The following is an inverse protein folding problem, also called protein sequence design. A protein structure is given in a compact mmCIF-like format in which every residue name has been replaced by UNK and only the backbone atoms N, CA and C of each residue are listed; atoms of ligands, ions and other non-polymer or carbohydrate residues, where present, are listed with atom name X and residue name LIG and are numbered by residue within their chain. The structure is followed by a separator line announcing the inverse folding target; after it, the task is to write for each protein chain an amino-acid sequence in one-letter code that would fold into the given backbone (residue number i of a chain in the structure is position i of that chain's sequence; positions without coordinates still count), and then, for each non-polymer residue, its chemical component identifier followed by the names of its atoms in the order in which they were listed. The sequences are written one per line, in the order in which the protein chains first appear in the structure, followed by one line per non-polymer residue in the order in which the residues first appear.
data_IF_184490290362
#
_entry.id   IF_184490290362
#
_cell.length_a   1.000
_cell.length_b   1.000
_cell.length_c   1.000
_cell.angle_alpha   90.00
_cell.angle_beta   90.00
_cell.angle_gamma   90.00
#
_symmetry.space_group_name_H-M   'P 1'
#
loop_
_entity.id
_entity.type
_entity.pdbx_description
1 polymer ?
#
# COMPACT_ATOMS: atom_id res chain seq x y z
N UNK A 1 19.62 42.68 23.11
CA UNK A 1 18.89 42.35 21.33
C UNK A 1 20.31 41.55 20.73
N UNK A 2 21.60 42.13 21.42
CA UNK A 2 22.95 41.38 20.29
C UNK A 2 22.90 39.95 20.71
N UNK A 3 22.49 39.35 21.31
CA UNK A 3 22.25 37.72 21.67
C UNK A 3 21.51 36.70 20.49
N UNK A 4 20.33 37.49 19.91
CA UNK A 4 19.35 37.07 18.65
C UNK A 4 20.27 37.41 17.68
N UNK A 5 20.76 38.39 17.16
CA UNK A 5 21.57 38.46 15.81
C UNK A 5 22.67 37.45 15.56
N UNK A 6 23.60 37.31 16.71
CA UNK A 6 24.99 36.15 16.56
C UNK A 6 24.04 34.85 16.60
N UNK A 7 22.76 34.58 16.83
CA UNK A 7 21.93 33.05 16.55
C UNK A 7 21.43 32.98 15.46
N UNK A 8 21.13 33.74 14.91
CA UNK A 8 20.70 33.85 13.37
C UNK A 8 21.55 33.87 12.76
N UNK A 9 22.86 34.35 12.41
CA UNK A 9 24.08 34.42 11.96
C UNK A 9 25.12 33.00 11.96
N UNK A 10 24.85 32.38 12.95
CA UNK A 10 25.58 31.00 13.44
C UNK A 10 24.74 29.91 12.67
N UNK A 11 23.11 30.18 12.33
CA UNK A 11 22.74 29.04 11.68
C UNK A 11 22.05 29.77 10.42
N UNK A 12 22.48 30.51 10.16
CA UNK A 12 22.54 30.72 8.77
C UNK A 12 24.05 30.48 7.64
N UNK A 13 24.94 30.28 8.72
CA UNK A 13 26.12 30.25 8.26
C UNK A 13 26.08 28.38 8.16
N UNK A 14 25.49 27.72 8.68
CA UNK A 14 25.22 26.36 8.76
C UNK A 14 25.13 25.59 7.92
N UNK A 15 23.71 26.63 7.49
CA UNK A 15 22.90 26.69 6.51
C UNK A 15 23.22 26.71 5.05
N UNK A 16 24.55 27.52 4.62
CA UNK A 16 24.55 27.99 3.31
C UNK A 16 25.66 26.71 3.14
N UNK A 17 26.47 26.33 4.23
CA UNK A 17 27.49 25.64 4.32
C UNK A 17 26.90 24.23 3.93
N UNK A 18 25.77 23.88 4.74
CA UNK A 18 25.24 21.93 4.04
C UNK A 18 24.24 22.36 2.62
N UNK A 19 23.90 23.08 2.40
CA UNK A 19 22.95 24.00 0.65
C UNK A 19 24.03 24.61 0.10
N UNK A 20 25.35 24.12 -0.72
CA UNK A 20 25.93 25.17 -1.45
C UNK A 20 25.17 25.61 -2.53
N UNK A 21 24.78 24.70 -3.17
CA UNK A 21 23.85 24.73 -5.05
C UNK A 21 22.57 25.06 -4.54
N UNK A 22 21.83 25.54 -3.42
CA UNK A 22 20.13 26.31 -3.55
C UNK A 22 20.54 27.77 -3.03
N UNK A 23 21.89 28.20 -2.67
CA UNK A 23 22.41 29.12 -3.11
C UNK A 23 22.80 29.96 -3.89
N UNK A 24 23.85 29.09 -4.59
CA UNK A 24 24.57 29.38 -5.74
C UNK A 24 22.94 29.56 -6.46
N UNK A 25 21.97 29.01 -6.54
CA UNK A 25 20.47 28.97 -7.83
C UNK A 25 20.36 30.34 -7.55
N UNK A 26 19.55 30.86 -5.77
CA UNK A 26 19.39 32.26 -5.50
C UNK A 26 20.35 33.33 -6.23
N UNK A 27 21.33 32.90 -5.85
CA UNK A 27 22.29 34.23 -6.35
C UNK A 27 22.35 34.10 -7.78
N UNK A 28 22.48 33.35 -8.67
CA UNK A 28 22.64 33.30 -9.83
C UNK A 28 21.45 33.97 -10.92
N UNK A 29 20.01 34.02 -10.58
CA UNK A 29 19.00 34.59 -10.83
C UNK A 29 19.01 36.14 -10.57
N UNK A 30 19.69 36.62 -9.63
CA UNK A 30 19.86 37.75 -8.83
C UNK A 30 20.78 38.88 -10.54
N UNK A 31 21.51 38.16 -10.81
CA UNK A 31 22.19 38.32 -11.37
C UNK A 31 22.17 38.47 -13.23
N UNK A 32 21.50 37.70 -13.36
CA UNK A 32 20.47 37.69 -14.90
C UNK A 32 19.28 38.48 -14.90
N UNK A 33 19.45 40.02 -14.99
CA UNK A 33 18.18 40.47 -15.19
C UNK A 33 18.65 42.14 -15.83
N UNK A 34 18.70 42.30 -16.67
CA UNK A 34 18.99 43.46 -17.29
C UNK A 34 18.34 44.80 -16.95
N UNK A 35 18.68 45.61 -15.68
CA UNK A 35 18.60 46.76 -15.64
C UNK A 35 17.57 47.79 -16.19
N UNK A 36 15.99 47.95 -16.22
CA UNK A 36 16.07 49.03 -16.34
C UNK A 36 15.26 49.96 -15.08
N UNK A 37 15.72 50.92 -14.97
CA UNK A 37 15.63 51.53 -13.86
C UNK A 37 14.09 52.28 -13.68
N UNK A 38 13.07 51.18 -13.37
CA UNK A 38 11.67 52.28 -12.40
C UNK A 38 10.76 51.10 -12.38
N UNK A 39 10.78 50.43 -11.21
CA UNK A 39 9.08 50.00 -10.94
C UNK A 39 9.43 48.87 -8.54
N UNK A 40 8.20 50.08 -8.02
CA UNK A 40 8.96 49.55 -6.62
C UNK A 40 8.79 48.25 -5.82
N UNK A 41 9.04 48.07 -5.06
CA UNK A 41 9.69 46.40 -4.75
C UNK A 41 8.58 45.68 -4.22
N UNK A 42 7.43 45.33 -5.33
CA UNK A 42 6.24 44.84 -4.77
C UNK A 42 5.47 43.53 -5.07
N UNK A 43 4.82 42.71 -3.57
CA UNK A 43 4.51 41.41 -3.81
C UNK A 43 5.24 40.15 -3.79
N UNK A 44 5.91 40.39 -4.80
CA UNK A 44 6.94 38.48 -4.90
C UNK A 44 8.14 38.33 -3.84
N UNK A 45 8.30 39.27 -3.65
CA UNK A 45 9.67 39.48 -2.76
C UNK A 45 9.08 38.99 -0.84
N UNK A 46 7.83 39.72 -1.26
CA UNK A 46 7.15 39.35 0.35
C UNK A 46 6.65 38.46 0.47
N UNK A 47 5.79 37.93 -1.04
CA UNK A 47 5.36 36.36 -0.70
C UNK A 47 6.50 35.22 -0.01
N UNK A 48 7.91 35.37 -1.20
CA UNK A 48 8.77 34.21 -0.88
C UNK A 48 9.43 34.50 0.41
N UNK A 49 9.68 36.15 1.13
CA UNK A 49 9.99 36.01 2.35
C UNK A 49 9.10 35.50 4.10
N UNK A 50 7.79 36.05 3.15
CA UNK A 50 6.50 35.39 3.98
C UNK A 50 6.25 33.43 4.17
N UNK A 51 7.11 32.82 2.90
CA UNK A 51 6.58 31.70 2.95
C UNK A 51 8.10 31.03 3.58
N UNK A 52 9.17 31.68 3.47
CA UNK A 52 10.20 30.78 4.50
C UNK A 52 10.34 31.16 5.67
N UNK A 53 9.65 32.52 6.14
CA UNK A 53 9.30 32.77 7.97
C UNK A 53 8.47 31.91 8.45
N UNK A 54 7.20 31.25 7.77
CA UNK A 54 6.08 30.17 7.63
C UNK A 54 6.98 28.74 8.14
N UNK A 55 7.72 28.20 7.22
CA UNK A 55 8.77 27.16 6.92
C UNK A 55 9.83 27.15 8.14
N UNK A 56 10.22 28.00 8.39
CA UNK A 56 11.48 28.47 9.63
C UNK A 56 10.72 28.13 11.00
N UNK A 57 9.19 29.18 11.19
CA UNK A 57 8.56 29.03 12.37
C UNK A 57 7.82 27.43 12.60
N UNK A 58 7.58 26.52 11.91
CA UNK A 58 6.70 25.12 11.71
C UNK A 58 7.94 24.14 12.04
N UNK A 59 9.21 24.46 11.48
CA UNK A 59 10.03 23.76 11.51
C UNK A 59 10.91 24.02 13.59
N UNK A 60 10.67 24.97 13.59
CA UNK A 60 11.27 25.39 15.05
C UNK A 60 9.85 24.97 16.35
N UNK A 61 8.58 25.20 15.52
CA UNK A 61 7.90 24.50 16.67
C UNK A 61 7.54 23.27 16.62
N UNK A 62 8.07 22.35 15.41
CA UNK A 62 8.03 21.05 15.48
C UNK A 62 9.18 20.66 16.62
N UNK A 63 10.56 21.31 16.02
CA UNK A 63 11.45 21.02 16.77
C UNK A 63 11.41 21.15 18.65
N UNK A 64 10.71 22.06 18.63
CA UNK A 64 9.93 22.00 20.61
C UNK A 64 9.27 21.75 20.76
N UNK A 65 8.27 21.12 19.89
CA UNK A 65 7.32 20.52 20.63
C UNK A 65 8.11 18.74 20.35
N UNK A 66 8.71 18.49 19.56
CA UNK A 66 9.48 17.05 20.05
C UNK A 66 10.88 17.07 21.01
N UNK A 67 10.79 18.26 21.45
CA UNK A 67 12.21 18.13 22.89
C UNK A 67 11.35 18.06 23.78
N UNK A 68 10.06 18.54 23.97
CA UNK A 68 9.10 18.60 25.29
C UNK A 68 8.07 17.30 25.20
N UNK A 69 7.98 16.58 24.04
CA UNK A 69 7.44 15.54 24.35
C UNK A 69 8.61 14.09 24.60
N UNK A 70 9.69 14.51 24.64
CA UNK A 70 10.86 14.21 24.95
C UNK A 70 11.30 13.52 26.44
N UNK A 71 10.88 14.77 27.20
CA UNK A 71 11.18 15.23 28.60
C UNK A 71 10.32 14.62 29.50
N UNK A 72 9.41 13.20 29.63
CA UNK A 72 8.56 12.70 30.47
C UNK A 72 9.05 11.35 30.66
N UNK A 73 10.95 11.41 31.66
CA UNK A 73 10.98 10.27 31.76
C UNK A 73 10.48 9.57 33.22
N UNK A 74 10.18 8.40 33.33
CA UNK A 74 9.74 8.29 34.76
C UNK A 74 11.25 7.56 35.15
N UNK A 75 11.80 8.48 36.35
CA UNK A 75 12.71 8.13 37.25
C UNK A 75 12.26 6.80 37.77
N UNK A 76 12.89 5.63 37.61
CA UNK A 76 12.63 4.32 38.51
C UNK A 76 13.77 4.73 39.66
N UNK A 77 12.80 4.65 40.85
CA UNK A 77 13.87 4.26 42.10
C UNK A 77 13.93 3.16 42.40
N UNK A 78 15.04 2.40 41.99
CA UNK A 78 15.47 1.29 42.43
C UNK A 78 16.00 1.22 44.40
N UNK A 79 15.25 0.42 44.61
CA UNK A 79 15.51 0.22 46.10
C UNK A 79 16.60 -0.94 46.23
N UNK A 80 17.63 -0.35 47.44
CA UNK A 80 18.60 -1.10 47.38
C UNK A 80 19.12 -2.46 48.02
N UNK A 81 18.07 -3.23 47.92
CA UNK A 81 18.13 -4.61 48.68
C UNK A 81 17.27 -5.60 47.64
N UNK A 82 18.17 -6.32 47.14
CA UNK A 82 17.11 -7.35 45.90
C UNK A 82 16.55 -8.77 47.34
N UNK A 83 15.22 -8.64 47.23
CA UNK A 83 14.85 -10.00 47.59
C UNK A 83 13.58 -9.29 47.22
N UNK A 84 12.93 -11.03 46.92
CA UNK A 84 11.48 -11.21 46.51
C UNK A 84 10.21 -11.64 47.75
N UNK A 85 9.27 -10.65 47.90
CA UNK A 85 8.31 -10.72 49.17
C UNK A 85 6.80 -10.85 48.32
N UNK A 86 6.42 -12.15 48.70
CA UNK A 86 5.45 -12.98 48.53
C UNK A 86 4.47 -11.90 49.23
N UNK A 87 3.25 -11.55 48.76
CA UNK A 87 2.41 -10.19 49.65
C UNK A 87 1.23 -10.76 48.80
N UNK A 88 0.13 -11.14 49.33
CA UNK A 88 -0.92 -11.28 49.01
C UNK A 88 -2.35 -10.06 49.24
N UNK A 89 -3.18 -9.75 48.01
CA UNK A 89 -4.03 -8.54 48.30
C UNK A 89 -3.36 -7.54 47.59
N UNK A 90 -3.99 -7.13 46.95
CA UNK A 90 -4.68 -5.74 45.44
C UNK A 90 -4.54 -5.65 44.69
N UNK A 91 -5.72 -6.86 44.00
CA UNK A 91 -6.04 -6.73 42.47
C UNK A 91 -7.41 -5.45 42.28
N UNK A 92 -7.57 -4.44 42.98
CA UNK A 92 -8.63 -3.79 42.53
C UNK A 92 -7.57 -2.47 41.95
N UNK A 93 -6.24 -2.47 42.53
CA UNK A 93 -5.76 -1.19 42.30
C UNK A 93 -5.36 -1.77 40.74
N UNK A 94 -4.79 -2.61 40.52
CA UNK A 94 -4.25 -3.16 39.53
C UNK A 94 -4.83 -2.91 37.95
N UNK A 95 -6.46 -3.96 38.22
CA UNK A 95 -7.54 -3.08 37.50
C UNK A 95 -7.54 -1.73 37.21
N UNK A 96 -7.85 -0.96 38.09
CA UNK A 96 -7.51 0.72 37.52
C UNK A 96 -6.50 1.25 37.50
N UNK A 97 -5.16 0.73 37.63
CA UNK A 97 -4.40 0.92 37.01
C UNK A 97 -4.52 0.51 35.03
N UNK A 98 -5.20 -0.73 34.95
CA UNK A 98 -4.84 -1.19 33.61
C UNK A 98 -6.33 -0.46 33.27
N UNK A 99 -7.46 0.33 33.33
CA UNK A 99 -8.07 1.32 32.95
C UNK A 99 -7.57 2.20 32.86
N UNK A 100 -7.28 3.13 33.78
CA UNK A 100 -6.51 4.27 33.36
C UNK A 100 -5.60 4.31 32.27
N UNK A 101 -4.40 3.55 32.04
CA UNK A 101 -3.28 2.97 31.30
C UNK A 101 -4.24 3.17 29.88
N UNK A 102 -5.09 2.88 29.53
CA UNK A 102 -6.16 1.97 28.36
C UNK A 102 -6.50 3.72 28.27
N UNK A 103 -7.15 4.37 29.02
CA UNK A 103 -7.88 5.44 29.05
C UNK A 103 -7.14 6.86 28.60
N UNK A 104 -5.63 6.74 29.10
CA UNK A 104 -4.77 7.23 28.67
C UNK A 104 -3.84 6.73 27.11
N UNK A 105 -4.09 5.92 27.29
CA UNK A 105 -3.69 5.37 26.01
C UNK A 105 -4.53 5.82 24.96
N UNK A 106 -5.66 5.21 24.80
CA UNK A 106 -6.84 6.04 23.90
C UNK A 106 -6.56 7.55 23.61
N UNK A 107 -6.57 8.75 24.84
CA UNK A 107 -6.58 9.76 24.58
C UNK A 107 -5.03 10.55 23.66
N UNK A 108 -4.33 9.63 24.35
CA UNK A 108 -3.31 9.88 23.64
C UNK A 108 -2.60 9.49 21.91
N UNK A 109 -3.39 8.12 21.34
CA UNK A 109 -3.84 7.63 20.33
C UNK A 109 -4.62 8.68 19.51
N UNK A 110 -5.56 9.49 20.06
CA UNK A 110 -6.31 9.97 19.23
C UNK A 110 -5.67 11.62 18.88
N UNK A 111 -4.81 12.33 20.28
CA UNK A 111 -4.08 13.34 20.26
C UNK A 111 -2.99 13.38 18.86
N UNK A 112 -2.62 12.24 18.67
CA UNK A 112 -1.30 11.68 17.96
C UNK A 112 -1.93 11.64 16.68
N UNK A 113 -3.55 11.31 16.61
CA UNK A 113 -4.03 11.10 15.15
C UNK A 113 -4.16 12.15 14.54
N UNK A 114 -4.96 13.31 15.34
CA UNK A 114 -5.27 14.50 15.17
C UNK A 114 -4.14 15.34 14.78
N UNK A 115 -2.70 15.37 14.95
CA UNK A 115 -1.74 16.01 15.12
C UNK A 115 -1.25 15.42 13.66
N UNK A 116 -1.44 14.25 13.19
CA UNK A 116 -0.67 13.64 12.08
C UNK A 116 -1.58 13.77 10.78
N UNK A 117 -2.68 14.36 10.58
CA UNK A 117 -4.09 14.30 9.87
C UNK A 117 -3.14 15.11 8.44
N UNK A 118 -2.89 16.66 8.83
CA UNK A 118 -2.53 17.07 7.70
C UNK A 118 -1.39 17.26 7.21
N UNK A 119 -0.40 16.14 8.11
CA UNK A 119 0.94 15.59 7.41
C UNK A 119 0.72 14.39 6.51
N UNK A 120 -0.40 13.40 7.38
CA UNK A 120 -0.79 12.53 6.32
C UNK A 120 -0.94 13.15 4.80
N UNK A 121 -1.77 13.71 4.71
CA UNK A 121 -2.45 14.53 3.20
C UNK A 121 -0.93 14.97 2.66
N UNK A 122 -0.64 15.84 2.72
CA UNK A 122 1.11 16.06 2.49
C UNK A 122 1.73 14.87 2.20
N UNK A 123 1.94 13.76 2.56
CA UNK A 123 2.48 12.77 2.42
C UNK A 123 2.02 11.85 1.37
N UNK A 124 0.98 11.64 1.15
CA UNK A 124 0.62 10.99 0.14
C UNK A 124 0.68 11.84 -0.83
N UNK A 125 0.15 13.00 -0.85
CA UNK A 125 0.63 13.76 -2.49
C UNK A 125 1.76 13.52 -2.94
N UNK A 126 2.54 13.53 -2.08
CA UNK A 126 4.18 13.77 -2.37
C UNK A 126 4.35 12.16 -2.87
N UNK A 127 3.84 11.16 -2.16
CA UNK A 127 4.30 9.69 -2.92
C UNK A 127 3.14 9.30 -4.34
N UNK A 128 2.18 9.42 -4.24
CA UNK A 128 1.51 9.95 -5.80
C UNK A 128 2.01 10.58 -6.82
N UNK A 129 3.03 11.98 -6.31
CA UNK A 129 3.82 12.48 -7.81
C UNK A 129 4.90 11.74 -7.73
N UNK A 130 5.38 11.05 -7.01
CA UNK A 130 6.61 10.05 -7.08
C UNK A 130 5.92 8.71 -7.87
N UNK A 131 5.10 8.31 -7.68
CA UNK A 131 4.50 7.23 -8.35
C UNK A 131 4.48 7.43 -10.06
N UNK A 132 3.88 8.47 -9.92
CA UNK A 132 3.94 9.53 -11.57
C UNK A 132 5.21 9.60 -12.15
N UNK A 133 5.85 10.08 -11.31
CA UNK A 133 7.65 10.39 -11.57
C UNK A 133 7.40 12.10 -12.25
N UNK A 134 6.64 12.60 -11.50
CA UNK A 134 6.93 14.09 -11.98
C UNK A 134 7.66 14.90 -10.73
N UNK A 135 8.54 14.01 -10.11
CA UNK A 135 9.72 14.84 -9.64
C UNK A 135 10.85 14.22 -10.17
N UNK A 136 11.36 15.09 -11.48
CA UNK A 136 12.23 14.99 -11.87
C UNK A 136 13.02 15.90 -11.66
N UNK A 137 14.39 16.05 -10.99
CA UNK A 137 15.23 17.43 -10.11
C UNK A 137 16.05 17.98 -11.49
N UNK A 138 15.70 17.52 -12.22
CA UNK A 138 16.50 18.30 -13.77
C UNK A 138 16.00 19.70 -14.86
N UNK A 139 15.80 20.69 -14.10
CA UNK A 139 15.53 21.69 -15.38
C UNK A 139 16.37 21.69 -16.63
N UNK A 140 15.64 20.46 -17.38
CA UNK A 140 15.98 20.28 -18.95
C UNK A 140 14.84 19.07 -18.74
N UNK A 141 13.94 19.59 -19.41
CA UNK A 141 13.00 18.55 -20.38
C UNK A 141 13.92 18.45 -21.27
N UNK A 142 14.39 17.05 -20.76
CA UNK A 142 15.40 15.61 -21.66
C UNK A 142 13.88 15.27 -21.64
N UNK A 143 13.10 14.75 -22.71
CA UNK A 143 12.20 13.61 -23.01
C UNK A 143 13.22 12.43 -22.75
N UNK A 144 13.03 11.83 -21.54
CA UNK A 144 13.65 10.45 -21.50
C UNK A 144 13.20 9.51 -22.33
N UNK A 145 14.33 9.33 -22.97
CA UNK A 145 13.92 8.32 -24.70
C UNK A 145 13.04 7.54 -24.39
N UNK A 146 11.88 7.63 -24.28
CA UNK A 146 10.58 6.41 -24.22
C UNK A 146 10.93 5.46 -25.23
N UNK A 147 11.32 4.44 -25.25
CA UNK A 147 11.21 3.51 -26.67
C UNK A 147 10.47 4.20 -27.69
N UNK A 148 10.53 4.78 -28.91
CA UNK A 148 9.71 5.34 -29.78
C UNK A 148 7.99 4.34 -30.84
N UNK A 149 8.47 2.68 -29.61
CA UNK A 149 7.29 2.12 -29.33
C UNK A 149 6.15 2.38 -28.87
N UNK A 150 6.32 2.51 -27.63
CA UNK A 150 5.68 3.00 -26.13
C UNK A 150 4.78 4.19 -26.77
N UNK A 151 4.94 4.80 -27.34
CA UNK A 151 4.66 6.50 -27.73
C UNK A 151 3.27 6.18 -28.57
N UNK A 152 3.48 5.18 -29.41
CA UNK A 152 2.49 4.85 -30.73
C UNK A 152 1.64 3.51 -30.37
N UNK A 153 1.97 3.14 -29.35
CA UNK A 153 0.73 2.23 -28.71
C UNK A 153 -0.70 2.45 -27.67
N UNK A 154 -1.16 1.52 -27.63
CA UNK A 154 -2.48 1.17 -26.90
C UNK A 154 -1.62 1.37 -25.07
N UNK A 155 -1.80 2.02 -24.00
CA UNK A 155 -1.42 2.00 -23.03
C UNK A 155 -1.73 0.65 -22.10
N UNK A 156 -0.93 -0.35 -21.29
CA UNK A 156 -1.75 -1.58 -20.81
C UNK A 156 -2.11 -0.87 -19.51
N UNK A 157 -3.37 -1.72 -19.10
CA UNK A 157 -3.85 -1.68 -17.68
C UNK A 157 -3.97 -3.26 -17.33
N UNK A 158 -2.70 -3.67 -16.08
CA UNK A 158 -2.46 -4.98 -15.68
C UNK A 158 -2.93 -4.74 -14.29
N UNK A 159 -4.27 -5.95 -14.41
CA UNK A 159 -5.18 -6.02 -13.22
C UNK A 159 -4.38 -7.69 -12.76
N UNK A 160 -4.30 -7.13 -11.33
CA UNK A 160 -3.26 -8.56 -10.37
C UNK A 160 -3.84 -8.77 -9.38
N UNK A 161 -5.31 -9.79 -9.41
CA UNK A 161 -5.96 -10.23 -8.98
C UNK A 161 -5.70 -11.80 -8.26
N UNK A 162 -6.31 -11.81 -6.34
CA UNK A 162 -6.14 -13.02 -6.11
C UNK A 162 -6.11 -12.92 -4.35
N UNK A 163 -6.98 -13.52 -3.78
CA UNK A 163 -6.79 -13.47 -2.13
C UNK A 163 -5.28 -13.12 -1.71
N UNK A 164 -5.90 -12.51 -0.42
CA UNK A 164 -5.08 -12.32 0.21
C UNK A 164 -3.29 -12.83 0.80
N UNK A 165 -2.30 -13.15 0.23
CA UNK A 165 -1.20 -14.42 0.60
C UNK A 165 -0.89 -15.17 -0.57
N UNK A 166 -2.39 -15.00 -1.59
CA UNK A 166 -2.15 -15.91 -2.94
C UNK A 166 -0.94 -16.29 -3.78
N UNK A 167 0.37 -15.02 -3.56
CA UNK A 167 1.51 -14.87 -4.30
C UNK A 167 1.32 -14.35 -5.36
N UNK A 168 0.32 -13.74 -5.90
CA UNK A 168 0.67 -12.47 -6.67
C UNK A 168 1.97 -11.52 -6.89
N UNK A 169 2.39 -11.12 -5.90
CA UNK A 169 3.73 -10.63 -6.22
C UNK A 169 4.94 -11.81 -6.82
N UNK A 170 4.58 -13.07 -6.45
CA UNK A 170 5.58 -14.10 -6.94
C UNK A 170 5.34 -13.96 -8.51
N UNK A 171 3.99 -14.16 -9.03
CA UNK A 171 3.58 -13.94 -10.56
C UNK A 171 3.98 -12.96 -11.25
N UNK A 172 3.82 -11.53 -10.43
CA UNK A 172 4.37 -10.25 -11.24
C UNK A 172 5.46 -10.16 -12.00
N UNK A 173 6.43 -10.92 -10.49
CA UNK A 173 7.91 -10.76 -10.89
C UNK A 173 8.82 -11.41 -12.28
N UNK A 174 7.36 -12.85 -12.33
CA UNK A 174 7.78 -13.67 -13.64
C UNK A 174 7.30 -12.73 -15.01
N UNK A 175 5.98 -11.98 -14.77
CA UNK A 175 5.47 -11.35 -15.63
C UNK A 175 5.97 -10.20 -16.16
N UNK A 176 7.10 -9.70 -15.24
CA UNK A 176 7.67 -7.80 -15.23
C UNK A 176 9.19 -8.78 -16.16
N UNK A 177 9.18 -9.92 -16.00
CA UNK A 177 10.50 -10.39 -17.40
C UNK A 177 9.92 -10.41 -18.66
N UNK A 178 8.61 -10.96 -19.23
CA UNK A 178 8.23 -10.89 -19.90
C UNK A 178 8.87 -9.65 -21.21
N UNK A 179 8.97 -10.19 -22.59
CA UNK A 179 9.72 -9.06 -23.55
C UNK A 179 8.71 -7.56 -23.75
N UNK A 180 7.24 -7.50 -23.54
CA UNK A 180 6.61 -6.19 -22.94
C UNK A 180 6.86 -5.50 -21.86
N UNK A 181 6.91 -6.01 -20.55
CA UNK A 181 6.81 -5.66 -19.58
C UNK A 181 8.24 -5.09 -19.01
N UNK A 182 9.75 -5.83 -19.63
CA UNK A 182 10.98 -5.96 -19.34
C UNK A 182 11.32 -4.27 -20.23
N UNK A 183 10.85 -3.56 -21.30
CA UNK A 183 10.40 -2.34 -21.28
C UNK A 183 9.27 -1.40 -20.93
N UNK A 184 8.48 -1.89 -20.43
CA UNK A 184 7.24 -1.22 -20.11
C UNK A 184 7.69 -0.72 -18.62
N UNK A 185 7.87 -1.81 -17.86
CA UNK A 185 7.81 -1.85 -16.18
C UNK A 185 8.43 -1.04 -15.74
N UNK A 186 9.65 0.00 -16.33
CA UNK A 186 10.12 1.44 -15.45
C UNK A 186 9.63 2.59 -15.73
N UNK A 187 8.56 2.32 -16.53
CA UNK A 187 7.73 3.55 -16.85
C UNK A 187 6.48 3.84 -16.13
N UNK A 188 6.28 2.55 -16.28
CA UNK A 188 4.33 1.88 -15.64
C UNK A 188 4.44 2.34 -14.12
N UNK A 189 3.00 2.71 -13.84
CA UNK A 189 2.68 3.42 -12.49
C UNK A 189 1.68 1.74 -11.71
N UNK A 190 2.72 1.72 -10.68
CA UNK A 190 2.35 0.55 -9.68
C UNK A 190 1.41 1.20 -8.53
N UNK A 191 0.22 0.42 -8.40
CA UNK A 191 -0.32 0.77 -7.43
C UNK A 191 -0.85 -0.41 -6.49
N UNK A 192 -0.71 -0.20 -5.75
CA UNK A 192 -0.87 -1.13 -4.65
C UNK A 192 -1.24 -0.27 -3.04
N UNK A 193 -2.14 -0.25 -2.61
CA UNK A 193 -2.71 0.02 -1.74
C UNK A 193 -2.08 -0.24 -0.25
N UNK A 194 -1.82 -1.37 0.11
CA UNK A 194 -0.81 -1.61 1.10
C UNK A 194 0.73 -0.78 0.95
N UNK A 195 1.38 -0.63 -0.03
CA UNK A 195 2.39 0.37 -0.25
C UNK A 195 2.19 1.60 0.54
N UNK A 196 0.49 2.35 0.38
CA UNK A 196 0.56 3.54 0.77
C UNK A 196 0.12 3.23 2.24
N UNK A 197 -0.29 2.41 2.89
CA UNK A 197 -0.37 2.06 4.57
C UNK A 197 1.28 2.26 4.80
N UNK A 198 2.31 1.69 4.21
CA UNK A 198 3.45 1.55 5.11
C UNK A 198 3.98 2.93 4.97
N UNK A 199 4.10 3.88 4.45
CA UNK A 199 4.42 5.39 3.96
C UNK A 199 3.39 6.23 4.84
N UNK A 200 2.59 5.91 5.33
CA UNK A 200 1.48 6.70 5.97
C UNK A 200 2.00 7.04 7.21
N UNK A 201 2.25 8.37 7.57
CA UNK A 201 3.06 8.83 8.92
C UNK A 201 1.79 8.40 9.95
N UNK A 202 0.73 8.28 10.43
CA UNK A 202 0.37 7.61 11.28
C UNK A 202 0.32 5.60 11.44
N UNK A 203 0.72 5.36 10.35
CA UNK A 203 1.16 3.80 10.32
C UNK A 203 2.51 3.71 11.04
N UNK A 204 3.39 4.66 10.53
CA UNK A 204 4.95 4.77 11.10
C UNK A 204 4.81 4.87 12.36
N UNK A 205 4.20 5.86 12.71
CA UNK A 205 3.97 6.39 14.31
C UNK A 205 3.33 5.33 15.16
N UNK A 206 2.53 4.96 14.70
CA UNK A 206 2.00 4.08 15.62
C UNK A 206 2.77 2.26 15.36
N UNK A 207 3.26 1.92 14.68
CA UNK A 207 4.51 0.49 14.20
C UNK A 207 5.54 0.72 15.38
N UNK A 208 6.32 1.86 15.02
CA UNK A 208 7.44 2.16 15.59
C UNK A 208 7.37 2.44 17.30
N UNK A 209 6.32 2.58 18.18
CA UNK A 209 5.64 2.81 19.56
C UNK A 209 5.99 1.39 20.32
N UNK A 210 5.90 0.27 19.86
CA UNK A 210 5.65 -1.08 20.41
C UNK A 210 4.33 -1.41 21.21
N UNK A 211 3.62 -2.21 21.37
CA UNK A 211 2.46 -3.00 21.87
C UNK A 211 1.00 -2.41 21.48
N UNK A 212 0.95 -2.00 20.25
CA UNK A 212 -0.42 -1.58 19.42
C UNK A 212 -0.72 -2.97 18.81
N UNK A 213 -2.23 -2.86 18.76
CA UNK A 213 -2.55 -4.58 17.88
C UNK A 213 -2.50 -3.54 16.67
N UNK A 214 -1.73 -4.36 15.98
CA UNK A 214 -1.07 -4.05 14.62
C UNK A 214 -2.44 -4.22 13.71
N UNK A 215 -3.70 -5.17 14.07
CA UNK A 215 -4.51 -5.16 13.41
C UNK A 215 -5.56 -4.07 13.17
N UNK A 216 -5.69 -3.38 14.13
CA UNK A 216 -6.66 -1.94 14.56
C UNK A 216 -5.38 -0.91 13.92
N UNK A 217 -4.58 -0.99 13.87
CA UNK A 217 -3.39 -0.34 13.23
C UNK A 217 -3.55 -0.05 11.81
N UNK A 218 -3.53 -0.88 11.44
CA UNK A 218 -3.97 -1.40 9.71
C UNK A 218 -5.30 -0.80 8.79
N UNK A 219 -6.42 -0.92 10.14
CA UNK A 219 -7.63 -0.39 9.86
C UNK A 219 -7.72 1.00 9.71
N UNK A 220 -6.94 1.92 10.56
CA UNK A 220 -7.08 3.10 10.72
C UNK A 220 -6.81 3.63 9.75
N UNK A 221 -5.83 3.29 8.54
CA UNK A 221 -4.93 3.65 7.80
C UNK A 221 -5.46 3.06 6.07
N UNK A 222 -6.80 2.51 6.19
CA UNK A 222 -7.05 1.85 5.24
C UNK A 222 -8.07 2.43 4.65
N UNK A 223 -8.57 3.67 4.67
CA UNK A 223 -9.22 4.16 4.05
C UNK A 223 -8.56 5.22 3.39
N UNK A 224 -7.53 6.01 3.97
CA UNK A 224 -7.35 6.45 3.32
C UNK A 224 -5.98 6.43 2.50
N UNK A 225 -5.71 4.88 2.51
CA UNK A 225 -4.44 4.01 1.88
C UNK A 225 -5.23 3.66 0.64
N UNK A 226 -6.49 3.20 0.15
CA UNK A 226 -7.67 2.88 -0.46
C UNK A 226 -8.10 4.16 -1.23
N UNK A 227 -8.21 5.67 -0.61
CA UNK A 227 -8.55 6.79 -1.68
C UNK A 227 -7.38 7.23 -2.03
N UNK A 228 -5.60 6.92 -1.72
CA UNK A 228 -4.43 7.35 -2.28
C UNK A 228 -4.17 7.05 -3.51
N UNK A 229 -4.43 5.40 -3.30
CA UNK A 229 -4.40 4.32 -4.50
C UNK A 229 -5.25 4.55 -5.76
N UNK A 230 -6.57 4.99 -5.26
CA UNK A 230 -7.68 5.40 -6.26
C UNK A 230 -7.73 6.52 -6.92
N UNK A 231 -7.05 7.66 -6.08
CA UNK A 231 -6.77 8.97 -6.68
C UNK A 231 -5.17 8.36 -7.74
N UNK A 232 -4.63 7.96 -7.55
CA UNK A 232 -3.26 7.68 -8.19
C UNK A 232 -3.75 6.44 -9.94
N UNK A 233 -4.56 5.90 -9.24
CA UNK A 233 -5.35 4.78 -10.35
C UNK A 233 -5.93 6.06 -11.53
N UNK A 234 -6.94 6.92 -11.39
CA UNK A 234 -7.93 7.58 -12.24
C UNK A 234 -6.76 8.74 -12.74
N UNK A 235 -6.08 9.13 -12.36
CA UNK A 235 -4.66 10.01 -12.46
C UNK A 235 -3.89 8.98 -13.62
N UNK A 236 -3.07 8.05 -13.30
CA UNK A 236 -2.88 7.40 -14.34
C UNK A 236 -3.21 7.26 -15.37
N UNK A 237 -4.74 6.38 -15.52
CA UNK A 237 -5.67 6.36 -16.49
C UNK A 237 -5.93 7.65 -17.44
N UNK A 238 -6.24 8.66 -16.31
CA UNK A 238 -6.57 9.87 -17.67
C UNK A 238 -4.92 10.07 -18.45
N UNK A 239 -4.23 9.99 -17.96
CA UNK A 239 -3.10 10.34 -18.59
C UNK A 239 -2.31 9.22 -19.94
N UNK A 240 -3.01 8.13 -19.77
CA UNK A 240 -2.75 7.31 -20.93
C UNK A 240 -1.77 6.42 -20.52
N UNK A 241 -1.33 6.09 -19.21
CA UNK A 241 0.39 5.43 -18.72
C UNK A 241 -0.42 4.03 -18.80
N UNK A 242 1.18 3.51 -18.64
CA UNK A 242 0.45 1.77 -18.46
C UNK A 242 0.52 1.88 -16.82
N UNK A 243 -0.03 0.87 -16.80
CA UNK A 243 -0.94 0.58 -14.89
C UNK A 243 -0.91 -0.78 -14.66
N UNK A 244 -0.27 -0.98 -13.53
CA UNK A 244 0.30 -2.13 -12.63
C UNK A 244 -1.07 -1.82 -11.26
N UNK A 245 -1.73 -2.49 -11.52
CA UNK A 245 -3.06 -2.46 -10.36
C UNK A 245 -2.82 -3.71 -9.66
N UNK A 246 -2.50 -4.06 -8.23
CA UNK A 246 -2.15 -4.83 -7.36
C UNK A 246 -2.64 -5.06 -6.53
N UNK A 247 -4.39 -5.61 -6.45
CA UNK A 247 -5.39 -5.74 -6.24
C UNK A 247 -5.61 -7.10 -5.37
N UNK A 248 -7.35 -7.66 -4.59
CA UNK A 248 -7.40 -8.73 -4.38
C UNK A 248 -8.44 -8.94 -5.30
N UNK A 249 -8.81 -7.72 -6.43
CA UNK A 249 -10.46 -7.56 -7.04
C UNK A 249 -11.23 -8.28 -6.72
N UNK A 250 -11.72 -8.48 -5.17
CA UNK A 250 -12.55 -8.88 -4.62
C UNK A 250 -13.95 -8.61 -4.40
N UNK A 251 -14.24 -7.21 -5.15
CA UNK A 251 -15.08 -6.41 -5.04
C UNK A 251 -15.78 -5.88 -6.16
N UNK A 252 -16.61 -6.82 -6.58
CA UNK A 252 -17.00 -6.87 -8.16
C UNK A 252 -17.36 -5.20 -8.70
N UNK A 253 -18.27 -4.74 -8.03
CA UNK A 253 -18.62 -3.14 -8.35
C UNK A 253 -17.21 -2.27 -9.02
N UNK A 254 -16.68 -2.31 -8.10
CA UNK A 254 -15.39 -1.44 -8.11
C UNK A 254 -14.68 -1.53 -9.09
N UNK A 255 -14.39 -3.22 -9.39
CA UNK A 255 -13.80 -3.84 -10.41
C UNK A 255 -13.95 -3.33 -11.47
N UNK A 256 -15.47 -4.06 -12.03
CA UNK A 256 -16.20 -3.44 -13.08
C UNK A 256 -16.28 -2.03 -13.35
N UNK A 257 -16.37 -1.05 -12.60
CA UNK A 257 -16.95 0.18 -12.70
C UNK A 257 -15.29 0.57 -13.15
N UNK A 258 -14.00 0.12 -12.74
CA UNK A 258 -12.81 0.81 -13.04
C UNK A 258 -12.27 -0.23 -14.24
N UNK A 259 -12.57 -1.19 -15.32
CA UNK A 259 -12.51 -1.46 -16.35
C UNK A 259 -13.43 -0.61 -17.29
N UNK A 260 -14.80 0.03 -16.61
CA UNK A 260 -15.52 0.54 -17.48
C UNK A 260 -14.84 2.01 -17.93
N UNK A 261 -14.00 2.59 -16.44
CA UNK A 261 -13.49 3.41 -16.76
C UNK A 261 -12.34 3.74 -17.75
N UNK A 262 -11.41 2.90 -17.30
CA UNK A 262 -10.26 2.13 -18.50
C UNK A 262 -10.49 2.25 -20.03
N UNK A 263 -11.64 1.24 -20.07
CA UNK A 263 -12.52 1.60 -21.50
C UNK A 263 -13.05 2.55 -22.10
N UNK A 264 -13.25 4.01 -21.30
CA UNK A 264 -13.23 5.11 -21.55
C UNK A 264 -12.35 6.18 -21.75
N UNK A 265 -11.75 6.36 -20.80
CA UNK A 265 -10.60 7.14 -20.20
C UNK A 265 -10.12 8.12 -21.82
N UNK A 266 -10.11 7.21 -23.00
CA UNK A 266 -9.61 7.79 -24.16
C UNK A 266 -10.67 8.87 -24.58
N UNK A 267 -11.86 8.69 -24.48
CA UNK A 267 -12.75 9.49 -25.04
C UNK A 267 -13.47 10.95 -23.67
N UNK A 268 -13.35 10.57 -22.38
CA UNK A 268 -13.56 11.43 -21.72
C UNK A 268 -12.53 11.30 -20.28
N UNK A 269 -12.31 12.44 -19.44
CA UNK A 269 -12.12 12.51 -18.22
C UNK A 269 -12.66 11.54 -16.94
N UNK A 270 -12.52 11.34 -16.20
CA UNK A 270 -13.01 11.01 -14.80
C UNK A 270 -11.85 11.50 -13.80
N UNK A 271 -12.82 11.64 -12.63
CA UNK A 271 -12.38 11.30 -10.88
C UNK A 271 -12.65 10.55 -10.07
N UNK A 272 -12.18 10.97 -9.04
CA UNK A 272 -12.89 9.58 -7.93
C UNK A 272 -14.18 10.57 -7.58
N UNK A 273 -15.01 9.47 -7.46
CA UNK A 273 -16.49 9.58 -7.23
C UNK A 273 -16.20 8.98 -5.65
N UNK A 274 -18.13 9.37 -5.01
CA UNK A 274 -17.88 9.09 -3.54
C UNK A 274 -17.80 7.48 -2.92
N UNK A 275 -17.08 6.85 -3.86
CA UNK A 275 -17.09 5.41 -3.60
C UNK A 275 -17.98 4.43 -2.75
N UNK A 276 -18.06 3.81 -1.44
CA UNK A 276 -19.12 3.00 -1.27
C UNK A 276 -19.45 3.66 0.09
N UNK A 277 -20.75 3.98 0.26
CA UNK A 277 -21.39 4.56 1.12
C UNK A 277 -22.48 4.26 1.44
N UNK A 278 -22.80 4.19 2.64
CA UNK A 278 -24.39 3.73 3.83
C UNK A 278 -24.50 4.78 3.84
N UNK A 279 -25.89 5.19 3.85
CA UNK A 279 -26.85 6.62 4.33
C UNK A 279 -26.97 5.82 5.48
N UNK A 280 -27.43 6.98 6.71
CA UNK A 280 -28.33 6.87 8.41
C UNK A 280 -29.38 5.84 7.86
N UNK A 281 -30.30 5.83 6.69
CA UNK A 281 -31.57 5.54 6.11
C UNK A 281 -31.14 4.20 5.36
N UNK A 282 -30.05 3.29 5.24
CA UNK A 282 -29.35 2.32 4.85
C UNK A 282 -29.70 2.10 3.53
N UNK A 283 -29.45 3.37 2.79
CA UNK A 283 -29.82 3.58 1.17
C UNK A 283 -27.81 3.61 0.94
N UNK A 284 -27.53 2.52 0.16
CA UNK A 284 -26.20 2.49 -0.19
C UNK A 284 -25.91 3.29 -1.40
N UNK A 285 -25.27 3.79 -1.38
CA UNK A 285 -24.58 4.80 -2.86
C UNK A 285 -23.34 3.77 -3.08
N UNK A 286 -23.20 3.82 -4.18
CA UNK A 286 -21.85 3.12 -4.65
C UNK A 286 -20.95 3.32 -6.24
N UNK A 287 -20.86 4.49 -6.23
CA UNK A 287 -19.87 4.85 -7.34
C UNK A 287 -18.36 5.49 -6.76
N UNK A 288 -17.94 5.19 -7.36
CA UNK A 288 -16.23 4.94 -7.61
C UNK A 288 -15.60 5.93 -8.44
N UNK A 289 -16.57 6.12 -10.21
CA UNK A 289 -15.96 7.30 -11.08
C UNK A 289 -16.58 7.98 -11.66
N UNK A 290 -16.35 9.30 -11.61
CA UNK A 290 -17.43 9.97 -12.12
C UNK A 290 -16.76 10.53 -13.41
N UNK A 291 -17.43 10.79 -14.23
CA UNK A 291 -17.06 11.01 -15.43
C UNK A 291 -16.66 12.92 -15.50
N UNK A 292 -15.83 13.33 -15.74
CA UNK A 292 -16.06 15.30 -16.19
C UNK A 292 -16.29 15.52 -17.31
N UNK A 293 -17.07 16.23 -17.90
CA UNK A 293 -17.32 17.27 -18.61
C UNK A 293 -15.43 17.39 -19.36
N UNK A 294 -14.91 17.35 -20.31
CA UNK A 294 -14.20 17.83 -21.02
C UNK A 294 -14.63 19.57 -22.01
N UNK A 295 -14.61 20.60 -21.74
CA UNK A 295 -14.80 21.68 -22.70
C UNK A 295 -13.79 21.39 -23.90
N UNK A 296 -14.36 21.18 -25.36
CA UNK A 296 -13.77 20.37 -26.17
C UNK A 296 -12.36 21.34 -26.47
N UNK A 297 -11.24 21.43 -25.70
CA UNK A 297 -9.96 21.97 -26.14
C UNK A 297 -10.04 21.63 -27.80
N UNK A 298 -9.90 22.96 -28.69
CA UNK A 298 -9.57 22.96 -30.24
C UNK A 298 -8.37 22.45 -30.48
N UNK A 299 -7.44 22.23 -29.42
CA UNK A 299 -5.89 22.29 -29.89
C UNK A 299 -5.55 20.89 -29.87
N UNK A 300 -4.34 20.57 -31.28
CA UNK A 300 -4.75 19.44 -31.52
C UNK A 300 -3.66 18.28 -30.66
N UNK A 301 -4.04 18.09 -28.97
CA UNK A 301 -3.65 17.38 -28.55
C UNK A 301 -3.93 16.00 -28.63
N UNK A 302 -2.63 14.96 -28.84
CA UNK A 302 -2.58 13.46 -29.11
C UNK A 302 -4.24 12.90 -28.51
N UNK A 303 -4.60 12.09 -29.57
CA UNK A 303 -5.71 11.51 -29.37
C UNK A 303 -5.54 10.50 -28.08
N UNK A 304 -5.87 10.33 -27.13
CA UNK A 304 -5.65 9.38 -25.63
C UNK A 304 -6.23 8.36 -26.83
N UNK A 305 -5.52 7.09 -26.59
CA UNK A 305 -5.71 5.19 -26.99
C UNK A 305 -6.46 4.88 -25.99
N UNK A 306 -7.20 3.84 -26.77
CA UNK A 306 -8.13 2.92 -25.95
C UNK A 306 -7.08 1.96 -25.38
N UNK A 307 -7.02 1.48 -23.90
CA UNK A 307 -6.52 0.66 -22.83
C UNK A 307 -6.42 -0.68 -23.81
N UNK A 308 -5.42 -1.29 -23.69
CA UNK A 308 -5.73 -3.01 -23.76
C UNK A 308 -5.33 -3.17 -21.93
N UNK A 309 -6.45 -4.19 -21.89
CA UNK A 309 -6.58 -4.15 -20.18
C UNK A 309 -6.55 -5.64 -20.48
N UNK A 310 -5.43 -6.41 -19.16
CA UNK A 310 -4.97 -7.60 -18.85
C UNK A 310 -5.57 -7.92 -17.67
N UNK A 311 -5.93 -9.14 -17.44
CA UNK A 311 -6.04 -10.17 -16.03
C UNK A 311 -5.15 -10.93 -15.98
N UNK A 312 -4.30 -11.16 -14.61
CA UNK A 312 -3.49 -11.97 -13.99
C UNK A 312 -4.44 -12.29 -12.50
N UNK A 313 -4.87 -13.54 -12.23
CA UNK A 313 -5.40 -14.26 -11.41
C UNK A 313 -4.40 -14.95 -10.63
N UNK A 314 -4.13 -15.09 -9.43
CA UNK A 314 -3.62 -15.94 -8.84
C UNK A 314 -4.38 -16.91 -7.24
N UNK A 315 -4.59 -17.93 -7.46
CA UNK A 315 -5.76 -18.65 -6.85
C UNK A 315 -4.37 -19.54 -5.65
N UNK A 316 -4.86 -19.78 -4.63
CA UNK A 316 -4.18 -21.20 -4.24
C UNK A 316 -5.24 -21.53 -2.87
N UNK A 317 -5.17 -22.18 -2.19
CA UNK A 317 -5.66 -23.34 -1.22
C UNK A 317 -5.33 -22.30 0.04
N UNK A 318 -6.71 -22.07 0.64
CA UNK A 318 -7.11 -20.49 1.97
C UNK A 318 -6.22 -20.88 2.93
N UNK A 319 -6.07 -22.32 3.28
CA UNK A 319 -5.39 -22.55 4.58
C UNK A 319 -3.50 -22.01 4.04
N UNK A 320 -3.02 -22.52 3.05
CA UNK A 320 -1.52 -21.72 2.47
C UNK A 320 -1.49 -20.49 2.73
N UNK A 321 -2.77 -19.41 2.30
CA UNK A 321 -2.51 -18.18 2.18
C UNK A 321 -2.51 -17.73 3.71
N UNK A 322 -3.03 -18.44 4.46
CA UNK A 322 -3.44 -18.06 6.08
C UNK A 322 -1.96 -18.25 6.60
N UNK A 323 -1.58 -19.35 6.85
CA UNK A 323 0.05 -19.54 6.82
C UNK A 323 1.02 -18.63 6.04
N UNK A 324 1.14 -17.87 4.95
CA UNK A 324 1.62 -16.91 4.32
C UNK A 324 1.10 -15.63 5.13
N UNK A 325 -0.14 -15.74 5.39
CA UNK A 325 -0.21 -13.93 5.80
C UNK A 325 0.47 -13.94 7.64
N UNK A 326 0.48 -15.25 8.44
CA UNK A 326 1.03 -15.38 9.50
C UNK A 326 2.38 -15.24 9.65
N UNK A 327 3.23 -15.93 8.73
CA UNK A 327 4.40 -15.62 8.60
C UNK A 327 4.93 -14.56 8.04
N UNK A 328 3.99 -13.98 7.15
CA UNK A 328 4.25 -12.24 6.71
C UNK A 328 4.37 -11.53 8.12
N UNK A 329 3.50 -11.85 9.00
CA UNK A 329 2.98 -11.02 9.75
C UNK A 329 4.16 -11.21 11.22
N UNK A 330 4.87 -11.50 11.47
CA UNK A 330 5.93 -12.13 12.36
C UNK A 330 7.37 -11.66 11.79
N UNK A 331 7.50 -11.73 9.94
CA UNK A 331 8.57 -11.58 9.58
C UNK A 331 8.54 -9.53 9.24
N UNK A 332 7.33 -8.95 8.32
CA UNK A 332 7.04 -7.97 7.95
C UNK A 332 6.57 -6.79 9.25
N UNK A 333 5.92 -7.76 9.86
CA UNK A 333 5.15 -6.90 11.26
C UNK A 333 3.74 -6.43 10.39
N UNK A 334 3.24 -7.12 9.47
CA UNK A 334 2.42 -6.93 8.72
C UNK A 334 1.21 -8.08 8.86
N UNK A 335 0.03 -7.83 9.63
CA UNK A 335 -1.15 -8.97 10.36
C UNK A 335 -2.17 -8.56 9.18
N UNK A 336 -2.84 -9.37 9.02
CA UNK A 336 -4.52 -9.56 7.93
C UNK A 336 -5.50 -10.44 8.91
N UNK A 337 -6.61 -9.97 9.38
CA UNK A 337 -7.62 -10.58 9.78
C UNK A 337 -7.71 -12.11 9.08
N UNK A 338 -7.97 -13.36 9.65
CA UNK A 338 -7.91 -14.88 8.59
C UNK A 338 -9.83 -14.20 7.87
N UNK A 339 -10.42 -13.85 8.50
CA UNK A 339 -11.96 -14.12 7.75
C UNK A 339 -11.67 -12.91 6.25
N UNK A 340 -10.97 -11.63 6.71
CA UNK A 340 -11.01 -11.03 5.30
C UNK A 340 -9.96 -11.41 4.70
N UNK A 341 -8.84 -12.39 5.13
CA UNK A 341 -8.01 -13.26 4.04
C UNK A 341 -8.85 -14.26 2.82
N UNK A 342 -10.20 -15.08 3.90
CA UNK A 342 -10.45 -15.97 3.31
C UNK A 342 -11.81 -15.52 2.40
N UNK A 343 -12.76 -14.51 2.75
CA UNK A 343 -13.36 -13.18 2.00
C UNK A 343 -12.85 -13.12 0.43
N UNK A 344 -11.42 -12.51 0.79
CA UNK A 344 -11.27 -11.70 -0.56
C UNK A 344 -10.95 -13.19 -1.48
N UNK A 345 -10.49 -14.42 -0.87
CA UNK A 345 -10.45 -15.42 -1.77
C UNK A 345 -11.66 -15.59 -2.20
N UNK A 346 -12.50 -16.31 -1.82
CA UNK A 346 -13.98 -16.60 -2.00
C UNK A 346 -14.27 -15.52 -3.25
N UNK A 347 -14.59 -14.07 -2.99
CA UNK A 347 -14.86 -13.65 -3.51
C UNK A 347 -14.35 -13.30 -5.02
N UNK A 348 -13.09 -13.01 -4.99
CA UNK A 348 -12.27 -13.06 -6.11
C UNK A 348 -12.72 -14.71 -7.08
N UNK A 349 -12.29 -15.73 -6.41
CA UNK A 349 -12.52 -17.24 -6.85
C UNK A 349 -13.95 -17.04 -7.73
N UNK A 350 -14.66 -16.25 -7.09
CA UNK A 350 -16.43 -16.24 -7.87
C UNK A 350 -16.52 -15.31 -8.43
N UNK A 351 -15.70 -14.36 -8.87
CA UNK A 351 -16.19 -13.29 -9.73
C UNK A 351 -15.02 -13.75 -11.10
N UNK A 352 -13.37 -14.25 -10.55
CA UNK A 352 -12.53 -14.20 -11.82
C UNK A 352 -13.36 -14.67 -13.42
N UNK A 353 -14.87 -15.80 -13.68
CA UNK A 353 -15.23 -15.88 -14.50
C UNK A 353 -15.32 -14.43 -15.17
N UNK A 354 -16.23 -14.08 -14.44
CA UNK A 354 -17.15 -12.76 -15.00
C UNK A 354 -15.83 -10.95 -15.28
N UNK A 355 -14.64 -11.29 -14.64
CA UNK A 355 -13.46 -10.37 -15.23
C UNK A 355 -13.01 -11.08 -16.02
N UNK A 356 -12.80 -12.33 -16.85
CA UNK A 356 -12.44 -12.60 -17.89
C UNK A 356 -13.43 -11.93 -19.24
N UNK A 357 -14.50 -11.86 -18.77
CA UNK A 357 -15.62 -11.16 -20.11
C UNK A 357 -15.12 -10.36 -20.20
N UNK A 358 -14.99 -9.12 -19.37
CA UNK A 358 -14.64 -7.88 -19.57
C UNK A 358 -13.22 -7.67 -19.98
N UNK A 359 -12.05 -7.72 -19.94
CA UNK A 359 -10.70 -7.69 -19.95
C UNK A 359 -10.68 -8.43 -21.79
N UNK A 360 -9.70 -8.11 -22.07
CA UNK A 360 -8.49 -8.69 -23.47
C UNK A 360 -7.88 -9.39 -23.09
N UNK A 361 -6.86 -9.94 -22.31
CA UNK A 361 -6.60 -11.26 -22.41
C UNK A 361 -6.94 -11.39 -21.04
N UNK A 362 -6.90 -12.52 -20.21
CA UNK A 362 -6.82 -13.10 -19.16
C UNK A 362 -5.82 -14.49 -18.51
N UNK A 363 -5.51 -14.95 -17.35
CA UNK A 363 -4.77 -15.63 -16.94
C UNK A 363 -4.54 -16.26 -15.38
N UNK A 364 -4.96 -17.13 -15.16
CA UNK A 364 -5.12 -17.98 -14.18
C UNK A 364 -3.35 -18.75 -13.39
N UNK A 365 -2.92 -18.51 -12.38
CA UNK A 365 -1.99 -18.99 -11.90
C UNK A 365 -2.52 -19.95 -11.00
N UNK A 366 -1.96 -21.48 -10.23
CA UNK A 366 -2.36 -21.51 -9.13
C UNK A 366 -0.74 -21.59 -8.52
N UNK A 367 -0.82 -21.62 -7.10
CA UNK A 367 0.50 -21.26 -6.67
C UNK A 367 0.66 -22.42 -5.17
N UNK A 368 -0.51 -23.59 -5.10
CA UNK A 368 -0.23 -24.06 -4.16
C UNK A 368 1.36 -25.00 -4.25
N UNK A 369 1.67 -25.21 -4.98
CA UNK A 369 3.18 -25.68 -4.33
C UNK A 369 4.00 -25.04 -4.00
N UNK A 370 4.17 -25.62 -2.77
CA UNK A 370 5.43 -25.30 -1.72
C UNK A 370 6.66 -24.68 -2.32
N UNK A 371 7.28 -25.37 -3.25
CA UNK A 371 8.65 -25.16 -3.67
C UNK A 371 8.38 -25.36 -5.44
N UNK A 372 8.67 -24.22 -6.09
CA UNK A 372 8.37 -23.83 -7.42
C UNK A 372 7.52 -22.85 -8.14
N UNK A 373 7.85 -22.43 -9.45
CA UNK A 373 7.35 -21.12 -10.03
C UNK A 373 5.59 -21.56 -9.58
N UNK A 374 4.68 -20.79 -10.05
CA UNK A 374 2.43 -21.07 -10.01
C UNK A 374 2.98 -21.29 -11.40
N UNK A 375 1.98 -22.34 -11.44
CA UNK A 375 1.82 -23.21 -12.42
C UNK A 375 0.24 -22.36 -13.01
N UNK A 376 0.32 -22.26 -14.82
CA UNK A 376 -0.72 -21.69 -15.72
C UNK A 376 -1.86 -22.35 -15.12
N UNK A 377 -2.89 -22.50 -15.08
CA UNK A 377 -4.03 -23.29 -15.16
C UNK A 377 -5.23 -22.44 -15.87
N UNK A 378 -5.02 -21.50 -16.22
CA UNK A 378 -6.02 -21.19 -17.50
C UNK A 378 -6.07 -19.90 -18.04
N UNK A 379 -6.11 -19.82 -19.34
CA UNK A 379 -5.89 -18.40 -19.71
C UNK A 379 -6.88 -18.30 -21.32
N UNK A 380 -7.02 -16.76 -21.34
CA UNK A 380 -7.57 -16.42 -22.80
C UNK A 380 -6.89 -15.40 -22.84
N UNK A 381 -6.89 -14.83 -24.41
CA UNK A 381 -6.71 -14.05 -25.57
C UNK A 381 -7.21 -13.55 -26.26
N UNK A 382 -7.62 -12.46 -26.02
CA UNK A 382 -8.12 -11.04 -27.07
C UNK A 382 -9.84 -11.58 -26.61
N UNK A 383 -10.49 -12.23 -27.97
CA UNK A 383 -12.17 -12.45 -28.30
C UNK A 383 -12.39 -14.02 -27.29
N UNK A 384 -11.24 -14.96 -28.10
CA UNK A 384 -11.49 -16.13 -27.27
C UNK A 384 -12.51 -16.42 -26.11
N UNK A 385 -12.34 -17.81 -26.03
CA UNK A 385 -12.99 -18.09 -24.95
C UNK A 385 -12.01 -18.46 -23.90
N UNK A 386 -11.93 -18.62 -22.54
CA UNK A 386 -11.45 -18.92 -21.36
C UNK A 386 -10.93 -19.97 -21.95
N UNK A 387 -9.43 -20.78 -22.10
CA UNK A 387 -9.00 -22.20 -22.18
C UNK A 387 -8.32 -22.85 -20.18
N UNK A 388 -8.56 -23.71 -20.09
CA UNK A 388 -8.69 -24.44 -18.77
C UNK A 388 -7.68 -25.51 -18.81
N UNK A 389 -7.11 -25.69 -18.05
CA UNK A 389 -6.54 -26.39 -17.37
C UNK A 389 -7.91 -27.60 -16.79
N UNK A 390 -8.64 -28.93 -16.90
CA UNK A 390 -9.57 -28.97 -16.57
C UNK A 390 -9.35 -30.11 -15.08
N UNK A 391 -7.97 -30.37 -15.19
CA UNK A 391 -7.42 -31.12 -14.22
C UNK A 391 -7.32 -30.09 -12.79
N UNK A 392 -6.65 -28.87 -13.49
CA UNK A 392 -6.19 -27.82 -12.22
C UNK A 392 -7.32 -27.11 -12.06
N UNK A 393 -8.21 -26.76 -12.91
CA UNK A 393 -9.14 -25.56 -12.66
C UNK A 393 -10.78 -25.58 -11.57
N UNK A 394 -10.38 -26.99 -10.91
CA UNK A 394 -11.08 -27.06 -10.03
C UNK A 394 -10.89 -26.30 -8.73
N UNK A 395 -9.61 -26.20 -8.28
CA UNK A 395 -9.01 -25.34 -7.26
C UNK A 395 -9.71 -23.96 -7.16
N UNK A 396 -9.94 -23.50 -8.32
CA UNK A 396 -10.98 -22.26 -8.35
C UNK A 396 -11.93 -22.15 -8.06
N UNK A 397 -13.30 -23.27 -8.24
CA UNK A 397 -14.32 -23.73 -7.79
C UNK A 397 -14.35 -24.17 -6.41
N UNK A 398 -13.58 -24.72 -5.76
CA UNK A 398 -13.44 -25.34 -5.13
C UNK A 398 -13.30 -23.60 -3.52
N UNK A 399 -12.26 -22.95 -4.06
CA UNK A 399 -11.83 -21.44 -3.24
C UNK A 399 -13.33 -21.10 -3.10
N UNK A 400 -13.65 -20.81 -4.13
CA UNK A 400 -15.13 -20.17 -4.83
C UNK A 400 -16.29 -20.31 -3.44
N UNK A 401 -16.40 -21.74 -3.49
CA UNK A 401 -17.44 -22.37 -1.94
C UNK A 401 -16.92 -22.37 -0.83
N UNK A 402 -15.92 -21.97 -0.35
CA UNK A 402 -15.18 -21.91 0.84
C UNK A 402 -15.99 -21.10 2.04
N UNK A 403 -15.70 -21.66 3.22
CA UNK A 403 -16.61 -21.28 4.48
C UNK A 403 -15.65 -19.91 5.02
N UNK A 404 -16.09 -18.67 4.69
CA UNK A 404 -15.23 -17.80 4.92
C UNK A 404 -15.43 -17.53 6.27
N UNK A 405 -16.48 -18.56 7.54
CA UNK A 405 -16.52 -17.96 8.70
C UNK A 405 -15.90 -18.87 9.64
N UNK A 406 -15.04 -19.29 8.39
CA UNK A 406 -14.55 -20.78 9.13
C UNK A 406 -13.40 -20.44 10.56
N UNK A 407 -14.17 -21.07 11.51
CA UNK A 407 -13.01 -20.98 13.01
C UNK A 407 -11.91 -22.32 12.50
N UNK A 408 -11.79 -23.01 12.04
CA UNK A 408 -10.81 -24.29 11.95
C UNK A 408 -10.27 -24.43 10.89
N UNK A 409 -9.44 -25.30 10.45
CA UNK A 409 -9.56 -25.98 9.25
C UNK A 409 -10.53 -27.20 8.56
N UNK A 410 -10.94 -27.62 9.73
CA UNK A 410 -11.85 -28.30 9.33
C UNK A 410 -13.11 -27.95 9.03
N UNK A 411 -13.50 -26.67 9.01
CA UNK A 411 -14.76 -26.23 8.67
C UNK A 411 -14.66 -25.35 7.46
N UNK A 412 -13.32 -25.16 6.91
CA UNK A 412 -13.15 -24.60 5.63
C UNK A 412 -13.89 -25.18 4.62
N UNK A 413 -13.65 -26.01 3.99
CA UNK A 413 -14.14 -26.37 2.94
C UNK A 413 -15.82 -27.57 2.96
N UNK A 414 -16.71 -27.58 2.57
CA UNK A 414 -17.31 -28.61 2.46
C UNK A 414 -16.57 -29.76 1.89
N UNK A 415 -17.44 -31.36 2.08
CA UNK A 415 -17.18 -32.25 1.96
C UNK A 415 -17.32 -32.58 0.69
N UNK A 416 -16.08 -33.87 -0.12
CA UNK A 416 -14.63 -33.68 0.17
C UNK A 416 -13.53 -33.00 0.07
N UNK A 417 -13.22 -32.99 0.90
CA UNK A 417 -12.37 -31.76 1.98
C UNK A 417 -10.99 -31.47 1.22
N UNK A 418 -10.20 -30.53 0.66
CA UNK A 418 -9.39 -30.55 -0.17
C UNK A 418 -7.92 -31.27 0.53
N UNK A 419 -8.02 -30.53 1.78
CA UNK A 419 -6.59 -30.94 2.40
C UNK A 419 -6.80 -32.17 2.82
N UNK A 420 -7.77 -33.25 2.75
CA UNK A 420 -7.30 -34.74 2.91
C UNK A 420 -7.15 -34.99 1.93
N UNK A 421 -7.12 -34.58 0.66
CA UNK A 421 -6.38 -35.15 -0.41
C UNK A 421 -5.60 -35.31 -0.91
N UNK A 422 -4.46 -36.28 -1.25
CA UNK A 422 -2.98 -36.81 -1.77
C UNK A 422 -2.53 -35.92 -2.42
N UNK A 423 -1.53 -35.31 -2.21
CA UNK A 423 -0.83 -33.90 -3.44
C UNK A 423 -1.21 -32.48 -2.27
N UNK A 424 -2.09 -32.91 -1.39
CA UNK A 424 -2.68 -31.78 -0.28
C UNK A 424 -1.13 -31.10 0.81
N UNK A 425 -0.69 -30.66 0.89
CA UNK A 425 0.38 -29.62 1.45
C UNK A 425 -0.26 -29.90 3.63
N UNK A 426 -1.84 -30.05 3.60
CA UNK A 426 -2.27 -30.69 4.97
C UNK A 426 -2.44 -32.11 4.99
N UNK A 427 -2.75 -33.06 4.02
CA UNK A 427 -2.21 -34.53 4.31
C UNK A 427 -0.95 -34.66 4.41
N UNK A 428 -0.18 -34.36 3.33
CA UNK A 428 1.24 -35.07 2.56
C UNK A 428 2.43 -34.34 4.14
N UNK A 429 2.30 -32.91 4.46
CA UNK A 429 2.87 -32.53 5.28
C UNK A 429 2.69 -32.56 6.72
N UNK A 430 0.95 -31.67 7.17
CA UNK A 430 0.40 -32.01 8.55
C UNK A 430 -0.14 -33.09 8.65
N UNK A 431 -0.31 -33.92 8.35
CA UNK A 431 -0.62 -34.92 8.93
C UNK A 431 -0.17 -36.10 8.76
N UNK A 432 1.60 -36.04 8.15
CA UNK A 432 2.03 -36.96 8.05
C UNK A 432 2.41 -37.47 9.49
N UNK A 433 2.54 -38.76 9.65
CA UNK A 433 3.36 -39.39 10.58
C UNK A 433 4.38 -39.02 11.02
N UNK A 434 5.56 -38.71 10.11
CA UNK A 434 6.78 -38.20 10.60
C UNK A 434 7.23 -37.24 11.23
N UNK A 435 6.01 -35.75 10.65
CA UNK A 435 5.80 -34.75 11.24
C UNK A 435 6.18 -34.29 12.67
N UNK A 436 5.62 -35.29 13.48
CA UNK A 436 6.43 -35.33 15.06
C UNK A 436 7.70 -34.87 15.54
N UNK A 437 8.45 -36.17 14.71
CA UNK A 437 9.64 -36.46 14.73
C UNK A 437 10.72 -35.23 14.14
N UNK A 438 10.39 -34.53 12.60
CA UNK A 438 10.99 -33.55 11.96
C UNK A 438 11.06 -32.60 13.05
N UNK A 439 9.93 -32.12 13.50
CA UNK A 439 9.62 -31.31 14.49
C UNK A 439 10.84 -31.28 16.04
N UNK A 440 10.78 -32.20 16.55
CA UNK A 440 11.56 -32.58 17.76
C UNK A 440 13.32 -31.91 17.25
N UNK A 441 13.61 -32.78 15.76
CA UNK A 441 14.86 -32.35 15.02
C UNK A 441 15.01 -31.23 14.91
N UNK A 442 14.24 -30.16 14.57
CA UNK A 442 14.34 -28.70 14.10
C UNK A 442 14.49 -28.40 15.32
N UNK A 443 13.49 -28.67 16.34
CA UNK A 443 13.32 -28.30 17.89
C UNK A 443 15.14 -28.31 18.59
N UNK A 444 16.00 -29.08 18.34
CA UNK A 444 17.14 -29.76 18.68
C UNK A 444 17.88 -29.07 18.83
N UNK A 445 18.05 -28.86 16.39
CA UNK A 445 18.69 -28.13 16.27
C UNK A 445 18.49 -26.57 16.20
N UNK A 446 17.87 -25.90 16.77
CA UNK A 446 17.50 -23.98 16.91
C UNK A 446 18.01 -24.10 18.45
N UNK A 447 17.98 -25.57 19.34
CA UNK A 447 18.09 -25.04 21.01
C UNK A 447 20.09 -24.95 20.79
N UNK A 448 20.40 -26.06 19.76
CA UNK A 448 21.76 -26.33 19.99
C UNK A 448 22.41 -24.91 19.50
N UNK A 449 21.84 -24.30 18.39
CA UNK A 449 22.41 -22.69 18.22
C UNK A 449 22.58 -21.68 18.94
N UNK A 450 20.92 -21.64 19.36
CA UNK A 450 20.86 -20.73 20.79
C UNK A 450 21.54 -20.72 21.78
N UNK A 451 22.43 -21.89 21.83
CA UNK A 451 23.53 -22.45 22.85
C UNK A 451 24.77 -21.53 22.71
N UNK A 452 25.11 -21.47 21.23
CA UNK A 452 26.11 -20.75 20.50
C UNK A 452 26.32 -19.79 20.27
N UNK A 453 25.05 -18.94 20.13
CA UNK A 453 25.01 -17.46 20.15
C UNK A 453 25.21 -17.18 21.57
#
# INVERSE_FOLDING_TARGET
MQTAEAFTYTIFSQLTGKFPSFFSFVNQDMQKGCMKPNMNPTSTQIIVASSIGLIIAAAVHYRLKKIRDQRIVPKIKVSSAGQVVLGAETEPKKKLKHIVMAATREQRFERVTKNLKVARVFNTLVEEMKAIGLVSNDDKCTDVMVPMAHKDRSPVLLLMGGGMGAGKSTVLKDILKETFWAGAAANAVVIEADAFKESDVIYKALSSRGHHDMLQTAELVHQSSTDAASSLLVTALNEGRDVIMDGTLSWVPFVVQTITMARCVHRRRYRMGVGYKVDEDGVVTENYWEQIDEEQNQDGAKKRRPYRIELVGVVCDAYLAVIRGIRRALICRRAVRVNSQLKSHKRFAEAFSTYCQLVDNARLYCSNVLEGPPKLIAWKEKEKNLLVDPDEIGCLKVVGRLNDAADSIFELYNNPHPAYETGSVWKDIVLSPTRLNIQKELKYSIQNVERVL
#
